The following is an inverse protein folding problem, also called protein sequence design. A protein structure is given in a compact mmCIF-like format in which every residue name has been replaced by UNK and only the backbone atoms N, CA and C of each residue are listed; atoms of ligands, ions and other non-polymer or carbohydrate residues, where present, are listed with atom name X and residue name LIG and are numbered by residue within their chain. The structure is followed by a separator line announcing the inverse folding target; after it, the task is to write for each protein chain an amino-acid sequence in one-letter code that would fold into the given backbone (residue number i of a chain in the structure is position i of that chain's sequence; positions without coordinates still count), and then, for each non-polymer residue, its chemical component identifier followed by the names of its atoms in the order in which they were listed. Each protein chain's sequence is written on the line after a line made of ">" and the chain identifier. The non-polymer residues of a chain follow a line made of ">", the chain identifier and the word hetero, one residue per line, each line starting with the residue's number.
data_IF_003113533266
#
_entry.id   IF_003113533266
#
_cell.length_a   1.000
_cell.length_b   1.000
_cell.length_c   1.000
_cell.angle_alpha   90.00
_cell.angle_beta   90.00
_cell.angle_gamma   90.00
#
_symmetry.space_group_name_H-M   'P 1'
#
loop_
_entity.id
_entity.type
_entity.pdbx_description
1 polymer ?
#
# COMPACT_ATOMS: atom_id res chain seq x y z
N UNK A 1 37.34 -7.86 16.03
CA UNK A 1 37.27 -8.98 15.60
C UNK A 1 36.43 -9.03 14.30
N UNK A 2 35.53 -7.33 14.54
CA UNK A 2 34.00 -7.69 13.38
C UNK A 2 35.08 -7.32 12.07
N UNK A 3 36.08 -7.24 11.29
CA UNK A 3 36.55 -7.02 10.02
C UNK A 3 36.56 -8.01 9.54
N UNK A 4 36.76 -9.33 9.28
CA UNK A 4 35.18 -10.05 8.75
C UNK A 4 34.46 -9.87 8.07
N UNK A 5 33.45 -9.51 8.75
CA UNK A 5 32.28 -9.29 8.65
C UNK A 5 31.81 -7.84 8.30
N UNK A 6 32.23 -6.99 8.47
CA UNK A 6 31.93 -5.79 8.32
C UNK A 6 33.71 -4.92 7.57
N UNK A 7 34.05 -5.10 6.93
CA UNK A 7 35.11 -4.57 6.82
C UNK A 7 35.63 -3.04 6.43
N UNK A 8 34.60 -2.45 5.77
CA UNK A 8 34.44 -1.32 5.69
C UNK A 8 34.08 0.12 6.92
N UNK A 9 32.65 -0.71 7.80
CA UNK A 9 33.03 -0.46 9.10
C UNK A 9 33.78 0.18 9.72
N UNK A 10 34.09 -1.41 9.62
CA UNK A 10 35.80 -1.61 11.12
C UNK A 10 37.28 -0.89 10.85
N UNK A 11 36.92 -0.27 9.39
CA UNK A 11 38.11 0.62 8.98
C UNK A 11 37.51 1.98 9.40
N UNK A 12 36.87 2.13 9.43
CA UNK A 12 36.17 3.94 9.73
C UNK A 12 36.16 4.13 11.95
N UNK A 13 36.16 3.09 12.04
CA UNK A 13 36.35 2.81 13.20
C UNK A 13 37.64 2.79 13.60
N UNK A 14 38.71 2.46 12.71
CA UNK A 14 39.92 1.86 13.01
C UNK A 14 40.85 3.60 12.79
N UNK A 15 40.65 4.32 12.05
CA UNK A 15 40.80 5.80 11.37
C UNK A 15 40.02 6.67 12.26
N UNK A 16 39.04 6.61 12.91
CA UNK A 16 38.14 7.35 14.07
C UNK A 16 39.21 7.38 15.65
N UNK A 17 40.04 6.01 15.39
CA UNK A 17 40.61 5.79 16.46
C UNK A 17 42.12 6.01 16.93
N UNK A 18 42.59 6.69 15.00
CA UNK A 18 43.74 6.74 15.07
C UNK A 18 44.90 5.43 14.63
N UNK A 19 44.50 4.37 14.55
CA UNK A 19 45.41 2.83 14.45
C UNK A 19 44.73 2.16 13.06
N UNK A 20 45.94 1.38 12.69
CA UNK A 20 45.78 0.73 11.50
C UNK A 20 45.26 -0.76 11.86
N UNK A 21 44.46 -1.72 11.27
CA UNK A 21 43.93 -2.99 11.30
C UNK A 21 45.42 -3.96 10.47
N UNK A 22 46.00 -4.35 11.63
CA UNK A 22 47.07 -4.82 10.72
C UNK A 22 47.47 -6.56 11.42
N UNK A 23 48.39 -7.50 11.25
CA UNK A 23 48.75 -8.56 11.76
C UNK A 23 49.62 -8.39 13.40
N UNK A 24 50.26 -7.29 13.51
CA UNK A 24 51.42 -6.49 14.70
C UNK A 24 50.50 -6.19 15.64
N UNK A 25 49.27 -5.30 15.34
CA UNK A 25 48.06 -4.25 16.21
C UNK A 25 47.45 -6.16 17.08
N UNK A 26 46.82 -6.98 15.58
CA UNK A 26 46.49 -7.79 16.53
C UNK A 26 47.60 -8.27 17.33
N UNK A 27 48.31 -8.95 17.58
CA UNK A 27 49.22 -9.46 18.55
C UNK A 27 49.21 -8.57 19.69
N UNK A 28 49.28 -7.13 19.53
CA UNK A 28 49.96 -6.42 20.39
C UNK A 28 49.00 -5.96 21.30
N UNK A 29 47.49 -5.94 20.81
CA UNK A 29 46.11 -5.32 21.10
C UNK A 29 45.22 -6.56 21.54
N UNK A 30 45.52 -7.82 21.41
CA UNK A 30 43.85 -8.65 21.20
C UNK A 30 45.24 -10.44 22.42
N UNK A 31 46.35 -9.81 21.87
CA UNK A 31 47.37 -11.33 22.65
C UNK A 31 48.03 -10.94 24.23
N UNK A 32 48.75 -9.58 23.71
CA UNK A 32 49.57 -9.15 24.79
C UNK A 32 48.52 -8.24 25.52
N UNK A 33 47.27 -7.96 25.16
CA UNK A 33 46.26 -7.03 25.85
C UNK A 33 46.77 -5.84 26.18
N UNK A 34 47.56 -5.32 25.62
CA UNK A 34 48.04 -3.41 26.02
C UNK A 34 46.98 -2.61 25.50
N UNK A 35 46.79 -1.54 26.34
CA UNK A 35 45.77 -0.77 26.08
C UNK A 35 46.56 0.28 25.25
N UNK A 36 45.12 0.54 24.09
CA UNK A 36 46.09 1.92 23.23
C UNK A 36 46.19 3.06 23.92
N UNK A 37 47.64 3.60 23.74
CA UNK A 37 48.18 4.71 24.20
C UNK A 37 47.01 6.01 24.03
N UNK A 38 47.07 7.21 24.81
CA UNK A 38 45.84 8.36 25.02
C UNK A 38 45.82 8.70 23.27
N UNK A 39 44.64 8.85 22.92
CA UNK A 39 44.01 8.98 21.39
C UNK A 39 43.50 10.10 21.56
N UNK A 40 43.55 11.21 20.19
CA UNK A 40 42.56 11.79 19.70
C UNK A 40 41.51 11.23 19.52
N UNK A 41 40.20 11.21 19.40
CA UNK A 41 39.15 10.55 18.98
C UNK A 41 38.84 11.65 17.83
N UNK A 42 38.96 11.34 16.31
CA UNK A 42 38.37 12.07 15.15
C UNK A 42 36.92 11.50 15.13
N UNK A 43 35.85 12.74 14.75
CA UNK A 43 34.02 12.68 14.64
C UNK A 43 34.28 12.49 13.61
N UNK A 44 33.59 11.18 13.39
CA UNK A 44 33.33 10.57 12.01
C UNK A 44 31.44 10.32 12.12
N UNK A 45 31.45 10.60 10.43
CA UNK A 45 29.73 10.58 10.50
C UNK A 45 29.30 9.18 10.88
N UNK A 46 27.84 9.33 11.06
CA UNK A 46 27.03 7.92 11.47
C UNK A 46 27.45 6.55 11.00
N UNK A 47 27.73 5.76 11.47
CA UNK A 47 28.46 4.20 10.74
C UNK A 47 27.53 3.12 10.04
N UNK A 48 25.79 4.04 10.77
CA UNK A 48 24.86 3.46 10.10
C UNK A 48 23.82 3.88 9.87
N UNK A 49 24.23 4.74 8.89
CA UNK A 49 22.74 5.90 8.61
C UNK A 49 21.41 4.89 8.68
N UNK A 50 20.15 5.44 9.26
CA UNK A 50 18.77 4.60 8.51
C UNK A 50 18.85 4.58 7.58
N UNK A 51 18.06 3.56 6.54
CA UNK A 51 18.10 3.29 5.51
C UNK A 51 16.09 3.94 5.58
N UNK A 52 16.03 4.83 4.91
CA UNK A 52 15.02 6.08 5.14
C UNK A 52 14.45 6.13 3.15
N UNK A 53 14.95 5.65 2.46
CA UNK A 53 14.82 5.26 1.06
C UNK A 53 14.63 3.45 0.27
N UNK A 54 14.01 3.35 -0.35
CA UNK A 54 13.92 1.90 -0.51
C UNK A 54 15.47 1.41 -2.05
N UNK A 55 16.36 1.33 -1.70
CA UNK A 55 17.20 1.46 -2.93
C UNK A 55 17.46 0.26 -3.39
N UNK A 56 16.75 -0.19 -4.55
CA UNK A 56 16.45 -1.19 -5.61
C UNK A 56 16.20 -0.03 -6.87
N UNK A 57 17.16 -0.08 -7.65
CA UNK A 57 16.38 0.38 -9.29
C UNK A 57 15.72 -0.36 -9.65
N UNK A 58 15.08 0.04 -10.80
CA UNK A 58 13.84 -0.92 -11.48
C UNK A 58 14.79 -1.82 -12.68
N UNK A 59 14.61 -3.08 -12.21
CA UNK A 59 15.33 -3.77 -12.97
C UNK A 59 14.10 -3.86 -14.37
N UNK A 60 15.08 -4.03 -15.89
CA UNK A 60 14.25 -3.38 -16.72
C UNK A 60 12.98 -4.84 -17.30
N UNK A 61 11.98 -4.02 -17.93
CA UNK A 61 10.80 -4.40 -17.91
C UNK A 61 11.45 -5.97 -19.39
N UNK A 62 11.01 -6.69 -19.58
CA UNK A 62 10.86 -7.73 -20.80
C UNK A 62 9.43 -8.52 -20.61
N UNK A 63 9.23 -8.25 -21.30
CA UNK A 63 7.39 -8.59 -21.97
C UNK A 63 7.51 -9.44 -23.08
N UNK A 64 6.82 -10.60 -23.65
CA UNK A 64 6.26 -11.12 -23.26
C UNK A 64 6.34 -13.13 -23.45
N UNK A 65 6.32 -13.69 -23.19
CA UNK A 65 6.43 -15.20 -23.81
C UNK A 65 4.86 -15.85 -22.47
N UNK A 66 3.36 -16.06 -23.15
CA UNK A 66 2.54 -16.84 -22.67
C UNK A 66 3.21 -18.53 -22.30
N UNK A 67 2.15 -18.88 -20.80
CA UNK A 67 2.16 -20.29 -20.64
C UNK A 67 0.98 -20.55 -19.27
N UNK A 68 0.13 -21.78 -19.41
CA UNK A 68 -0.75 -21.91 -18.13
C UNK A 68 -0.83 -23.28 -17.79
N UNK A 69 -1.19 -23.58 -16.66
CA UNK A 69 -1.86 -23.04 -15.35
C UNK A 69 -0.40 -22.54 -14.41
N UNK A 70 -0.76 -23.03 -13.09
CA UNK A 70 -1.55 -23.89 -12.20
C UNK A 70 -2.13 -23.57 -10.84
N UNK A 71 -2.81 -23.36 -9.56
CA UNK A 71 -3.36 -22.93 -8.80
C UNK A 71 -2.21 -24.01 -7.66
N UNK A 72 -1.12 -23.27 -6.67
CA UNK A 72 -1.26 -23.20 -5.24
C UNK A 72 -1.19 -22.08 -4.28
N UNK A 73 -2.65 -22.06 -4.08
CA UNK A 73 -3.12 -20.97 -2.88
C UNK A 73 -2.27 -21.37 -1.63
N UNK A 74 -1.09 -20.90 -1.10
CA UNK A 74 -0.09 -21.07 -0.40
C UNK A 74 -0.87 -19.84 0.63
N UNK A 75 -1.80 -19.99 1.76
CA UNK A 75 -2.39 -18.52 2.77
C UNK A 75 -0.91 -18.90 3.74
N UNK A 76 0.15 -17.74 3.00
CA UNK A 76 1.09 -17.22 3.90
C UNK A 76 0.03 -16.16 4.83
N UNK A 77 -0.47 -16.29 5.84
CA UNK A 77 -1.02 -15.14 7.06
C UNK A 77 0.43 -14.21 6.86
N UNK A 78 -0.09 -13.08 6.18
CA UNK A 78 0.63 -11.88 6.04
C UNK A 78 0.51 -11.43 7.22
N UNK A 79 1.58 -10.86 8.53
CA UNK A 79 1.32 -10.55 9.39
C UNK A 79 1.03 -8.78 8.96
N UNK A 80 0.22 -8.66 9.29
CA UNK A 80 -0.44 -7.00 8.97
C UNK A 80 0.77 -6.01 10.12
N UNK A 81 2.11 -5.94 9.55
CA UNK A 81 3.06 -4.89 9.54
C UNK A 81 1.82 -3.66 8.58
N UNK A 82 1.31 -3.35 10.31
CA UNK A 82 0.26 -1.98 10.06
C UNK A 82 1.40 -0.71 9.09
N UNK A 83 0.65 -0.73 8.20
CA UNK A 83 1.51 0.53 7.02
C UNK A 83 0.31 1.17 7.37
N UNK A 84 0.76 1.91 8.49
CA UNK A 84 -0.29 2.90 9.37
C UNK A 84 0.33 4.36 8.42
N UNK A 85 -1.06 4.72 7.71
CA UNK A 85 -1.12 5.46 7.04
C UNK A 85 -1.54 6.89 8.27
N UNK A 86 -1.07 7.68 7.89
CA UNK A 86 -1.13 9.25 8.79
C UNK A 86 -3.13 9.56 8.21
N UNK A 87 -3.69 10.55 9.55
CA UNK A 87 -4.86 10.96 9.23
C UNK A 87 -5.11 12.11 7.61
N UNK A 88 -4.18 12.49 7.48
CA UNK A 88 -3.70 13.03 6.31
C UNK A 88 -3.78 12.47 4.64
N UNK A 89 -3.89 10.82 4.70
CA UNK A 89 -3.81 10.03 3.42
C UNK A 89 -4.96 9.75 3.65
N UNK A 90 -5.62 10.10 4.95
CA UNK A 90 -7.19 9.42 4.59
C UNK A 90 -8.02 10.69 4.17
N UNK A 91 -7.70 11.88 4.75
CA UNK A 91 -8.58 12.68 4.25
C UNK A 91 -7.80 13.16 2.67
N UNK A 92 -6.82 12.87 1.94
CA UNK A 92 -6.72 13.01 0.63
C UNK A 92 -7.45 11.95 -0.52
N UNK A 93 -8.20 11.00 0.69
CA UNK A 93 -9.15 10.31 -0.20
C UNK A 93 -10.81 10.99 0.06
N UNK A 94 -11.50 11.48 -1.32
CA UNK A 94 -12.72 11.69 -0.75
C UNK A 94 -13.96 10.73 -0.84
N UNK A 95 -14.60 10.62 0.05
CA UNK A 95 -15.16 9.75 0.76
C UNK A 95 -16.52 10.40 0.95
N UNK A 96 -17.80 9.67 -0.21
CA UNK A 96 -18.53 10.29 -0.04
C UNK A 96 -20.08 9.61 0.25
N UNK A 97 -21.03 9.94 1.18
CA UNK A 97 -22.31 9.04 0.77
C UNK A 97 -23.19 9.93 -0.39
N UNK A 98 -23.74 8.50 -1.41
CA UNK A 98 -24.12 8.74 -2.45
C UNK A 98 -25.83 8.29 -2.15
N UNK A 99 -26.55 8.78 -3.10
CA UNK A 99 -27.78 7.64 -3.83
C UNK A 99 -27.82 7.17 -4.85
N UNK A 100 -28.05 5.80 -5.12
CA UNK A 100 -28.06 5.49 -6.61
C UNK A 100 -29.50 5.50 -7.34
N UNK A 101 -29.51 6.22 -8.31
CA UNK A 101 -30.44 6.65 -9.45
C UNK A 101 -31.10 5.88 -10.08
N UNK A 102 -29.93 5.38 -10.63
CA UNK A 102 -29.98 4.36 -11.75
C UNK A 102 -29.54 2.81 -11.36
N UNK A 103 -30.17 1.65 -11.78
CA UNK A 103 -29.27 0.44 -11.63
C UNK A 103 -29.30 -0.29 -13.21
N UNK A 104 -27.99 -0.28 -13.68
CA UNK A 104 -28.18 -1.48 -15.03
C UNK A 104 -27.18 -2.83 -15.15
N UNK A 105 -27.81 -3.88 -15.94
CA UNK A 105 -26.71 -4.95 -15.79
C UNK A 105 -25.91 -4.37 -17.17
N UNK A 106 -24.47 -4.86 -17.08
CA UNK A 106 -23.91 -4.97 -18.10
C UNK A 106 -23.73 -5.99 -18.98
N UNK A 107 -24.37 -6.02 -20.46
CA UNK A 107 -24.72 -6.81 -21.36
C UNK A 107 -23.26 -7.99 -21.43
N UNK A 108 -22.20 -7.05 -21.66
CA UNK A 108 -21.02 -8.15 -22.15
C UNK A 108 -20.32 -8.51 -20.47
N UNK A 109 -20.49 -8.42 -19.08
CA UNK A 109 -20.34 -9.08 -17.88
C UNK A 109 -21.58 -9.86 -17.35
N UNK A 110 -21.26 -10.81 -16.62
CA UNK A 110 -21.71 -11.56 -16.00
C UNK A 110 -21.71 -11.55 -14.24
N UNK A 111 -20.80 -10.18 -14.53
CA UNK A 111 -20.55 -9.81 -12.49
C UNK A 111 -20.85 -8.80 -12.60
N UNK A 112 -20.68 -7.81 -13.64
CA UNK A 112 -20.93 -6.09 -13.21
C UNK A 112 -22.16 -5.62 -13.70
N UNK A 113 -22.67 -4.88 -12.57
CA UNK A 113 -23.59 -3.80 -12.95
C UNK A 113 -22.83 -2.33 -12.54
N UNK A 114 -23.87 -1.44 -13.88
CA UNK A 114 -23.21 0.22 -13.70
C UNK A 114 -24.42 1.08 -13.06
N UNK A 115 -24.08 1.39 -12.14
CA UNK A 115 -24.75 2.34 -10.88
C UNK A 115 -24.52 4.40 -11.65
N UNK A 116 -25.66 4.43 -11.24
CA UNK A 116 -25.41 6.04 -11.45
C UNK A 116 -26.26 6.68 -10.10
N UNK A 117 -24.72 7.14 -9.41
CA UNK A 117 -25.18 8.01 -8.21
C UNK A 117 -25.39 9.36 -7.97
N UNK A 118 -26.19 9.66 -7.58
CA UNK A 118 -25.75 10.89 -7.29
C UNK A 118 -25.25 11.67 -5.93
N UNK A 119 -24.37 12.52 -5.97
CA UNK A 119 -23.59 12.90 -4.96
C UNK A 119 -23.21 14.44 -4.60
N UNK A 120 -24.76 15.04 -5.00
CA UNK A 120 -24.96 16.22 -4.59
C UNK A 120 -24.27 17.15 -5.14
N UNK A 121 -23.94 16.83 -6.89
CA UNK A 121 -23.16 16.77 -7.90
C UNK A 121 -24.09 17.49 -8.86
N UNK A 122 -23.66 18.44 -10.17
CA UNK A 122 -24.81 19.43 -11.11
C UNK A 122 -24.48 17.39 -11.76
N UNK A 123 -23.96 16.54 -12.38
CA UNK A 123 -24.30 14.94 -13.01
C UNK A 123 -24.29 14.30 -12.32
N UNK A 124 -24.93 13.09 -12.21
CA UNK A 124 -25.11 12.03 -11.68
C UNK A 124 -23.66 11.47 -11.88
N UNK A 125 -22.85 10.27 -11.07
CA UNK A 125 -21.73 9.46 -11.10
C UNK A 125 -21.71 8.27 -11.30
N UNK A 126 -21.67 7.87 -13.02
CA UNK A 126 -21.49 6.65 -13.43
C UNK A 126 -20.11 5.75 -12.85
N UNK A 127 -20.50 4.67 -11.78
CA UNK A 127 -19.48 3.40 -11.34
C UNK A 127 -20.28 2.21 -11.59
N UNK A 128 -19.39 1.39 -11.90
CA UNK A 128 -19.36 -0.05 -12.28
C UNK A 128 -18.91 -0.87 -11.74
N UNK A 129 -19.79 -1.67 -10.67
CA UNK A 129 -19.30 -2.32 -9.80
C UNK A 129 -19.74 -3.77 -9.73
N UNK A 130 -18.76 -5.11 -9.06
CA UNK A 130 -18.95 -6.21 -9.09
C UNK A 130 -19.40 -6.96 -8.48
N UNK A 131 -20.72 -6.50 -8.15
CA UNK A 131 -21.70 -6.84 -7.14
C UNK A 131 -23.15 -7.82 -7.75
N UNK A 132 -23.07 -7.86 -9.17
CA UNK A 132 -24.43 -8.34 -9.49
C UNK A 132 -24.91 -9.99 -9.57
N UNK A 133 -23.39 -10.54 -8.78
CA UNK A 133 -23.80 -11.91 -7.84
C UNK A 133 -24.30 -11.63 -6.90
N UNK A 134 -24.78 -10.87 -5.41
CA UNK A 134 -25.07 -10.00 -4.42
C UNK A 134 -26.57 -9.23 -4.27
N UNK A 135 -26.59 -8.69 -5.60
CA UNK A 135 -28.18 -7.67 -5.18
C UNK A 135 -28.79 -7.70 -6.93
N UNK A 136 -29.75 -7.40 -6.84
CA UNK A 136 -30.18 -6.90 -8.05
C UNK A 136 -30.13 -5.86 -8.69
N UNK A 137 -30.40 -5.48 -9.50
CA UNK A 137 -30.25 -3.36 -9.77
C UNK A 137 -31.67 -3.15 -9.15
N UNK A 138 -32.90 -3.96 -8.91
CA UNK A 138 -34.11 -3.19 -8.40
C UNK A 138 -34.08 -2.33 -6.78
N UNK A 139 -33.02 -3.71 -6.25
CA UNK A 139 -32.64 -3.69 -5.02
C UNK A 139 -32.03 -2.45 -4.45
N UNK A 140 -30.92 -1.80 -5.47
CA UNK A 140 -29.96 -1.19 -5.51
C UNK A 140 -30.75 0.72 -5.21
N UNK A 141 -31.75 0.87 -6.51
CA UNK A 141 -32.28 1.99 -6.44
C UNK A 141 -32.77 2.82 -5.89
N UNK A 142 -32.74 4.01 -5.22
CA UNK A 142 -33.24 4.46 -3.82
C UNK A 142 -32.20 4.56 -2.68
N UNK A 143 -31.20 3.47 -2.79
CA UNK A 143 -30.39 2.99 -1.67
C UNK A 143 -29.06 3.94 -1.59
N UNK A 144 -29.23 4.12 -0.23
CA UNK A 144 -27.45 5.19 0.56
C UNK A 144 -26.79 3.87 0.09
N UNK A 145 -25.34 4.45 -0.36
CA UNK A 145 -24.03 3.83 -0.22
C UNK A 145 -22.66 4.76 -0.47
N UNK A 146 -21.98 3.78 -0.21
CA UNK A 146 -20.34 4.89 0.23
C UNK A 146 -19.27 4.95 -0.90
N UNK A 147 -18.89 5.95 -1.61
CA UNK A 147 -18.36 5.74 -2.36
C UNK A 147 -17.34 6.71 -2.47
N UNK A 148 -16.21 6.25 -3.50
CA UNK A 148 -14.99 6.97 -3.63
C UNK A 148 -15.08 7.89 -4.52
N UNK A 149 -14.78 9.33 -4.70
CA UNK A 149 -15.21 10.52 -5.20
C UNK A 149 -14.08 11.01 -5.84
N UNK A 150 -12.42 10.71 -5.40
CA UNK A 150 -11.29 10.99 -5.92
C UNK A 150 -10.63 10.26 -7.01
N UNK A 151 -11.25 8.60 -7.30
CA UNK A 151 -10.22 7.74 -8.06
C UNK A 151 -10.12 8.32 -9.63
N UNK A 152 -9.20 7.58 -10.29
CA UNK A 152 -8.87 8.56 -11.59
C UNK A 152 -10.12 7.24 -12.67
N UNK A 153 -10.52 7.50 -13.23
CA UNK A 153 -12.04 7.05 -14.05
C UNK A 153 -11.13 6.05 -14.54
N UNK A 154 -11.54 4.40 -14.38
CA UNK A 154 -10.90 3.03 -14.83
C UNK A 154 -12.13 2.89 -16.03
N UNK A 155 -11.30 2.57 -16.93
CA UNK A 155 -11.89 1.46 -18.05
C UNK A 155 -12.75 0.35 -17.82
N UNK A 156 -13.94 -0.16 -17.66
CA UNK A 156 -14.23 -2.19 -17.03
C UNK A 156 -15.30 -1.83 -18.60
N UNK A 157 -15.01 -3.10 -19.05
CA UNK A 157 -16.04 -3.50 -20.09
C UNK A 157 -16.14 -2.69 -21.97
N UNK A 158 -15.87 -1.35 -21.75
CA UNK A 158 -15.79 -0.28 -22.46
C UNK A 158 -16.14 0.80 -21.61
N UNK A 159 -17.02 0.01 -20.19
CA UNK A 159 -17.85 1.37 -20.02
C UNK A 159 -16.21 2.21 -19.08
N UNK A 160 -16.88 3.67 -18.46
CA UNK A 160 -16.04 4.62 -17.50
C UNK A 160 -17.01 3.92 -16.06
N UNK A 161 -15.99 4.06 -14.95
CA UNK A 161 -16.17 3.87 -13.60
C UNK A 161 -15.36 5.54 -13.48
N UNK A 162 -16.11 5.81 -12.96
CA UNK A 162 -15.63 7.22 -11.92
C UNK A 162 -15.69 7.10 -10.66
N UNK A 163 -15.89 6.12 -9.95
CA UNK A 163 -15.81 6.01 -8.41
C UNK A 163 -15.41 4.73 -8.52
N UNK A 164 -15.29 4.23 -7.19
CA UNK A 164 -15.45 2.80 -6.47
C UNK A 164 -16.57 3.03 -5.33
N UNK A 165 -17.73 1.85 -4.90
CA UNK A 165 -18.42 1.56 -4.35
C UNK A 165 -17.72 1.24 -2.61
N UNK A 166 -17.90 1.23 -1.32
CA UNK A 166 -17.77 -0.05 -0.21
C UNK A 166 -18.42 -0.77 -0.08
N UNK A 167 -18.21 -2.09 0.32
CA UNK A 167 -18.45 -3.22 0.29
C UNK A 167 -17.35 -3.95 1.56
N UNK A 168 -18.02 -4.26 2.98
CA UNK A 168 -17.39 -5.40 3.33
C UNK A 168 -17.91 -6.70 2.37
N UNK A 169 -16.39 -7.85 2.85
CA UNK A 169 -17.07 -9.20 1.69
C UNK A 169 -16.09 -10.48 2.89
N UNK A 170 -16.60 -11.18 3.41
CA UNK A 170 -16.89 -12.29 4.10
C UNK A 170 -16.82 -13.43 3.90
N UNK A 171 -17.29 -14.58 4.48
CA UNK A 171 -17.30 -15.76 4.23
C UNK A 171 -18.90 -16.04 3.45
N UNK A 172 -19.58 -14.96 4.52
CA UNK A 172 -21.07 -14.92 4.55
C UNK A 172 -21.90 -14.48 2.84
N UNK A 173 -20.57 -13.59 2.41
CA UNK A 173 -21.34 -12.73 1.35
C UNK A 173 -20.53 -11.78 1.10
N UNK A 174 -21.04 -10.35 0.00
CA UNK A 174 -20.89 -9.07 0.01
C UNK A 174 -22.01 -8.20 0.78
N UNK A 175 -21.44 -7.40 1.45
CA UNK A 175 -22.53 -6.43 1.77
C UNK A 175 -21.96 -4.88 1.86
N UNK A 176 -22.43 -3.95 0.61
CA UNK A 176 -22.44 -2.86 1.18
C UNK A 176 -22.42 -1.95 2.06
N UNK A 177 -21.47 -0.89 1.90
CA UNK A 177 -21.88 0.26 3.36
C UNK A 177 -22.29 1.19 3.14
N UNK A 178 -23.20 1.09 4.43
CA UNK A 178 -24.28 2.37 4.28
C UNK A 178 -23.95 3.04 5.33
N UNK A 179 -25.01 4.37 5.60
CA UNK A 179 -24.90 5.12 6.57
C UNK A 179 -26.23 4.44 7.32
N UNK A 180 -25.96 4.12 8.41
CA UNK A 180 -27.09 4.19 9.61
C UNK A 180 -28.57 4.80 9.93
N UNK A 181 -28.21 6.04 9.47
CA UNK A 181 -29.45 6.88 9.31
C UNK A 181 -28.85 7.17 8.26
N UNK A 182 -30.36 8.04 7.54
CA UNK A 182 -30.43 8.91 5.96
C UNK A 182 -29.69 10.30 5.91
N UNK A 183 -28.80 10.17 4.99
CA UNK A 183 -28.34 11.86 4.97
C UNK A 183 -28.28 12.12 3.25
N UNK A 184 -28.11 13.32 3.45
CA UNK A 184 -28.26 13.99 2.35
C UNK A 184 -27.03 13.58 1.15
N UNK A 185 -27.45 13.26 -0.09
CA UNK A 185 -26.37 12.96 -0.99
C UNK A 185 -25.24 14.00 -0.98
N UNK A 186 -24.20 13.64 -1.27
CA UNK A 186 -22.72 14.21 -1.45
C UNK A 186 -22.30 14.27 0.55
N UNK A 187 -22.67 14.44 1.42
CA UNK A 187 -22.63 14.19 2.71
C UNK A 187 -20.95 13.28 2.54
N UNK A 188 -19.91 14.40 2.68
CA UNK A 188 -18.51 13.57 2.97
C UNK A 188 -18.71 12.45 4.39
N UNK A 189 -17.38 11.44 4.11
CA UNK A 189 -17.61 10.84 5.03
C UNK A 189 -16.12 11.09 6.13
N UNK A 190 -16.29 11.12 7.03
CA UNK A 190 -14.88 11.91 7.69
C UNK A 190 -14.95 11.51 9.09
#
# INVERSE_FOLDING_TARGET
>A
MLHPVMPKTTNTIADALGFTINTESYKELVIDKKLLKVFTIKKVPPLFPRVEEPLMQEAPKEEPKTMIKEEQKSKEVVKEEDNLIEIGQFFETSLKVGTVVEAEEVPKSKKLLKLQIDLGEESNRQVVAGIKEFYSPQDLVGTQVCVVANLKPAKLMGLMSAGMLLAAKDEDGLCLIRPEKPKKAGTPVG
#
